data_IF_298670087819
#
_entry.id   IF_298670087819
#
_cell.length_a   1.000
_cell.length_b   1.000
_cell.length_c   1.000
_cell.angle_alpha   90.00
_cell.angle_beta   90.00
_cell.angle_gamma   90.00
#
_symmetry.space_group_name_H-M   'P 1'
#
loop_
_entity.id
_entity.type
_entity.pdbx_description
1 polymer ?
#
# COMPACT_ATOMS: atom_id res chain seq x y z
N UNK A 1 19.36 24.06 -15.16
CA UNK A 1 18.41 23.54 -14.46
C UNK A 1 17.64 21.73 -14.71
N UNK A 2 18.22 20.88 -14.67
CA UNK A 2 17.87 19.56 -14.96
C UNK A 2 16.48 19.05 -14.55
N UNK A 3 15.16 19.11 -15.10
CA UNK A 3 14.02 18.98 -14.73
C UNK A 3 14.19 17.78 -13.60
N UNK A 4 13.99 17.60 -12.90
CA UNK A 4 14.16 16.40 -11.60
C UNK A 4 12.67 15.51 -11.55
N UNK A 5 11.82 16.04 -12.67
CA UNK A 5 10.09 15.19 -12.91
C UNK A 5 10.50 14.22 -13.71
N UNK A 6 11.89 14.83 -15.09
CA UNK A 6 11.67 13.73 -16.01
C UNK A 6 11.90 12.14 -15.34
N UNK A 7 11.25 11.52 -15.85
CA UNK A 7 11.47 9.99 -16.09
C UNK A 7 12.45 9.29 -16.65
N UNK A 8 13.49 8.65 -16.53
CA UNK A 8 14.63 7.94 -17.10
C UNK A 8 13.68 6.54 -16.96
N UNK A 9 13.88 5.73 -17.98
CA UNK A 9 13.16 4.14 -17.77
C UNK A 9 14.68 2.91 -18.73
N UNK A 10 14.63 2.08 -17.42
CA UNK A 10 15.41 1.07 -18.41
C UNK A 10 14.83 -0.33 -18.24
N UNK A 11 15.35 -1.45 -18.75
CA UNK A 11 15.63 -2.83 -18.37
C UNK A 11 16.66 -3.31 -17.05
N UNK A 12 16.14 -4.40 -16.49
CA UNK A 12 17.06 -4.98 -15.48
C UNK A 12 16.60 -6.72 -15.74
N UNK A 13 17.82 -6.94 -16.48
CA UNK A 13 17.81 -8.44 -16.28
C UNK A 13 17.95 -9.28 -15.26
N UNK A 14 16.88 -10.03 -14.72
CA UNK A 14 16.79 -11.14 -13.25
C UNK A 14 16.81 -12.27 -13.70
N UNK A 15 16.80 -13.01 -12.95
CA UNK A 15 16.91 -14.35 -12.85
C UNK A 15 15.12 -14.81 -13.41
N UNK A 16 15.25 -15.18 -14.40
CA UNK A 16 13.75 -15.81 -15.36
C UNK A 16 12.53 -14.37 -15.69
N UNK A 17 13.42 -13.35 -15.44
CA UNK A 17 12.53 -12.00 -15.77
C UNK A 17 13.27 -10.82 -16.83
N UNK A 18 12.91 -10.41 -17.39
CA UNK A 18 13.36 -9.05 -17.43
C UNK A 18 12.52 -7.58 -16.84
N UNK A 19 12.95 -6.85 -16.02
CA UNK A 19 12.06 -5.80 -14.92
C UNK A 19 12.19 -4.78 -15.95
N UNK A 20 10.91 -4.06 -16.74
CA UNK A 20 10.85 -2.30 -16.79
C UNK A 20 11.40 -1.40 -15.45
N UNK A 21 11.84 -0.72 -15.15
CA UNK A 21 11.82 0.08 -13.99
C UNK A 21 11.79 1.60 -14.79
N UNK A 22 11.54 2.87 -13.66
CA UNK A 22 11.34 3.86 -13.98
C UNK A 22 12.02 4.73 -12.69
N UNK A 23 12.94 5.85 -13.03
CA UNK A 23 14.02 6.57 -11.75
C UNK A 23 13.76 8.13 -12.63
N UNK A 24 13.32 8.56 -11.23
CA UNK A 24 13.44 10.26 -11.30
C UNK A 24 14.08 11.09 -9.90
N UNK A 25 14.23 12.00 -10.26
CA UNK A 25 14.56 12.62 -8.69
C UNK A 25 16.27 12.44 -8.54
N UNK A 26 17.16 13.00 -7.82
CA UNK A 26 18.00 13.23 -7.10
C UNK A 26 18.18 13.05 -5.46
N UNK A 27 19.16 11.87 -5.28
CA UNK A 27 19.17 11.78 -3.61
C UNK A 27 19.39 10.17 -3.09
N UNK A 28 19.23 10.26 -1.96
CA UNK A 28 18.84 8.90 -1.15
C UNK A 28 17.83 7.76 -2.44
N UNK A 29 18.32 6.73 -2.60
CA UNK A 29 17.31 6.19 -3.21
C UNK A 29 16.21 5.60 -2.39
N UNK A 30 15.08 5.36 -2.89
CA UNK A 30 13.85 4.91 -2.52
C UNK A 30 13.09 3.94 -3.40
N UNK A 31 13.01 2.62 -3.20
CA UNK A 31 12.29 2.11 -4.48
C UNK A 31 11.18 1.90 -3.93
N UNK A 32 10.17 2.05 -4.63
CA UNK A 32 8.96 1.91 -4.38
C UNK A 32 7.74 0.45 -5.62
N UNK A 33 7.38 -0.77 -4.93
CA UNK A 33 7.00 -1.62 -5.49
C UNK A 33 5.94 -1.68 -5.85
N UNK A 34 4.78 -1.77 -6.53
CA UNK A 34 3.42 -1.63 -6.51
C UNK A 34 2.68 -3.47 -6.10
N UNK A 35 1.62 -2.70 -5.47
CA UNK A 35 0.59 -4.17 -5.04
C UNK A 35 -0.20 -4.22 -5.70
N UNK A 36 -0.96 -5.56 -5.58
CA UNK A 36 -2.11 -5.97 -6.20
C UNK A 36 -2.13 -6.45 -7.94
N UNK A 37 -2.63 -5.67 -9.42
CA UNK A 37 -2.32 -5.93 -9.87
C UNK A 37 -1.73 -4.83 -10.65
N UNK A 38 -1.16 -3.77 -10.22
CA UNK A 38 -0.89 -2.56 -10.75
C UNK A 38 1.24 -2.43 -11.55
N UNK A 39 1.25 -1.58 -11.41
CA UNK A 39 2.30 -1.62 -12.46
C UNK A 39 2.80 0.17 -11.62
N UNK A 40 4.18 -0.14 -12.38
CA UNK A 40 5.28 1.53 -11.82
C UNK A 40 3.76 2.84 -11.89
N UNK A 41 3.25 3.13 -13.31
CA UNK A 41 2.52 3.81 -13.16
C UNK A 41 1.48 4.25 -12.35
N UNK A 42 0.96 3.46 -11.40
CA UNK A 42 0.37 3.83 -10.00
C UNK A 42 1.03 4.32 -9.44
N UNK A 43 2.46 4.95 -9.03
CA UNK A 43 2.44 5.89 -8.48
C UNK A 43 3.51 7.31 -8.79
N UNK A 44 2.91 7.19 -9.87
CA UNK A 44 3.24 8.66 -10.95
C UNK A 44 3.05 10.36 -9.97
N UNK A 45 1.96 9.97 -9.49
CA UNK A 45 2.02 10.83 -8.40
C UNK A 45 2.47 11.63 -7.50
N UNK A 46 2.76 10.78 -6.60
CA UNK A 46 3.01 10.37 -5.21
C UNK A 46 5.30 10.34 -6.13
N UNK A 47 5.32 9.70 -6.65
CA UNK A 47 6.94 9.58 -7.23
C UNK A 47 7.58 11.29 -7.77
N UNK A 48 6.35 11.65 -8.23
CA UNK A 48 6.71 13.22 -8.45
C UNK A 48 6.86 13.98 -7.29
N UNK A 49 6.17 14.14 -6.25
CA UNK A 49 6.32 14.99 -4.73
C UNK A 49 7.69 14.38 -4.64
N UNK A 50 8.04 12.98 -4.51
CA UNK A 50 8.93 12.44 -3.82
C UNK A 50 10.55 12.69 -4.44
N UNK A 51 10.71 13.35 -5.48
CA UNK A 51 11.76 13.43 -6.78
C UNK A 51 12.66 14.60 -6.21
N UNK A 52 12.11 15.30 -5.12
CA UNK A 52 12.97 16.79 -4.64
C UNK A 52 13.36 16.29 -4.19
N UNK A 53 13.65 15.31 -3.09
CA UNK A 53 14.47 14.36 -1.93
C UNK A 53 14.89 13.09 -2.27
N UNK A 54 14.71 12.32 -3.07
CA UNK A 54 15.03 11.22 -3.26
C UNK A 54 15.26 11.01 -4.63
N UNK A 55 16.20 9.48 -4.89
CA UNK A 55 16.09 9.25 -6.50
C UNK A 55 14.59 8.00 -6.15
N UNK A 56 13.89 8.65 -6.63
CA UNK A 56 12.70 7.36 -6.38
C UNK A 56 12.50 6.56 -8.11
N UNK A 57 12.99 5.27 -7.71
CA UNK A 57 12.47 3.99 -8.84
C UNK A 57 11.38 3.47 -8.46
N UNK A 58 10.71 3.30 -9.43
CA UNK A 58 9.25 2.42 -9.27
C UNK A 58 9.41 1.72 -10.86
N UNK A 59 9.25 0.22 -10.43
CA UNK A 59 9.24 -0.78 -11.40
C UNK A 59 8.46 -1.19 -11.48
N UNK A 60 7.68 -2.31 -12.55
CA UNK A 60 6.50 -3.41 -13.11
C UNK A 60 7.43 -4.64 -12.54
N UNK A 61 6.70 -5.02 -11.68
CA UNK A 61 6.68 -6.38 -11.07
C UNK A 61 6.89 -7.57 -12.24
N UNK A 62 7.37 -8.79 -11.60
CA UNK A 62 7.96 -9.93 -13.12
C UNK A 62 6.51 -10.05 -13.31
N UNK A 63 6.23 -10.78 -14.62
CA UNK A 63 4.95 -11.11 -15.01
C UNK A 63 3.96 -10.17 -15.24
N UNK A 64 4.54 -8.60 -14.68
CA UNK A 64 3.34 -7.70 -15.36
C UNK A 64 3.98 -6.64 -15.99
N UNK A 65 2.93 -6.22 -16.98
CA UNK A 65 3.00 -5.06 -17.64
C UNK A 65 4.38 -5.20 -19.11
N UNK A 66 5.27 -4.57 -18.19
CA UNK A 66 6.13 -4.11 -19.02
C UNK A 66 7.95 -5.29 -18.82
N UNK A 67 7.24 -6.07 -17.72
CA UNK A 67 8.11 -6.83 -16.83
C UNK A 67 8.19 -8.69 -17.41
N UNK A 68 8.27 -8.72 -18.53
CA UNK A 68 7.98 -10.03 -19.38
C UNK A 68 8.54 -11.61 -18.40
N UNK A 69 8.36 -12.59 -18.50
CA UNK A 69 9.09 -13.64 -18.01
C UNK A 69 9.22 -14.53 -18.78
N UNK A 70 10.95 -15.22 -18.03
CA UNK A 70 11.45 -15.85 -19.50
C UNK A 70 10.55 -17.06 -19.90
N UNK A 71 10.12 -17.94 -19.03
CA UNK A 71 9.60 -18.82 -19.68
C UNK A 71 7.39 -18.67 -18.73
N UNK A 72 6.49 -19.42 -18.14
CA UNK A 72 5.38 -19.68 -18.40
C UNK A 72 5.08 -18.79 -16.73
N UNK A 73 3.94 -18.37 -16.84
CA UNK A 73 3.93 -18.09 -15.33
C UNK A 73 3.40 -18.90 -14.76
N UNK A 74 3.64 -18.89 -13.23
CA UNK A 74 3.62 -20.17 -12.01
C UNK A 74 3.15 -19.25 -10.93
N UNK A 75 2.91 -20.53 -10.15
CA UNK A 75 2.92 -18.86 -8.60
C UNK A 75 3.95 -18.33 -8.11
N UNK A 76 4.06 -17.08 -8.05
CA UNK A 76 5.25 -15.94 -7.68
C UNK A 76 5.45 -16.03 -5.94
N UNK A 77 6.95 -15.82 -5.54
CA UNK A 77 7.62 -15.94 -4.07
C UNK A 77 7.72 -14.95 -3.88
N UNK A 78 7.30 -14.32 -2.72
CA UNK A 78 7.48 -13.39 -2.45
C UNK A 78 9.22 -12.88 -1.95
N UNK A 79 10.09 -14.04 -1.92
CA UNK A 79 11.58 -14.24 -1.65
C UNK A 79 12.11 -13.70 -2.90
N UNK A 80 11.29 -14.07 -4.40
CA UNK A 80 12.00 -13.73 -5.51
C UNK A 80 11.77 -12.66 -5.41
N UNK A 81 10.60 -11.86 -5.52
CA UNK A 81 10.63 -10.39 -6.09
C UNK A 81 11.33 -9.44 -4.83
N UNK A 82 11.47 -10.14 -3.89
CA UNK A 82 12.59 -9.58 -2.59
C UNK A 82 13.67 -9.68 -3.34
N UNK A 83 14.49 -10.82 -3.61
CA UNK A 83 15.99 -10.70 -4.26
C UNK A 83 15.78 -9.53 -5.71
N UNK A 84 15.20 -9.48 -7.26
CA UNK A 84 14.75 -8.54 -7.60
C UNK A 84 14.52 -7.20 -7.30
N UNK A 85 13.71 -7.19 -6.13
CA UNK A 85 14.24 -5.56 -5.25
C UNK A 85 15.73 -5.23 -5.24
N UNK A 86 16.35 -6.19 -4.78
CA UNK A 86 17.79 -6.32 -4.23
C UNK A 86 18.77 -5.64 -5.45
N UNK A 87 18.53 -6.62 -6.77
CA UNK A 87 19.13 -6.82 -8.06
C UNK A 87 18.90 -4.92 -8.59
N UNK A 88 18.19 -4.48 -8.49
CA UNK A 88 17.06 -3.05 -8.84
C UNK A 88 18.09 -2.17 -7.95
N UNK A 89 18.06 -2.13 -6.13
CA UNK A 89 18.98 -1.63 -5.58
C UNK A 89 20.20 -1.57 -6.31
N UNK A 90 21.11 -2.67 -6.19
CA UNK A 90 22.85 -2.84 -6.81
C UNK A 90 22.48 -2.39 -8.14
N UNK A 91 21.78 -1.85 -9.32
CA UNK A 91 21.85 -1.21 -10.48
C UNK A 91 21.96 0.33 -10.17
N UNK A 92 21.65 0.64 -9.34
CA UNK A 92 20.74 2.03 -9.04
C UNK A 92 21.95 2.88 -7.64
N UNK A 93 22.46 2.00 -7.35
CA UNK A 93 22.91 2.17 -5.90
C UNK A 93 24.64 1.32 -6.36
N UNK A 94 25.82 1.60 -6.76
CA UNK A 94 26.46 0.36 -7.10
C UNK A 94 27.69 0.84 -6.16
N UNK A 95 27.63 2.19 -5.37
CA UNK A 95 28.21 2.01 -4.58
C UNK A 95 28.38 1.35 -3.08
N UNK A 96 27.07 0.92 -3.00
CA UNK A 96 26.65 -0.08 -2.21
C UNK A 96 25.33 0.50 -1.10
N UNK A 97 25.28 1.91 -1.06
CA UNK A 97 24.35 2.34 -0.17
C UNK A 97 23.02 2.05 -0.02
N UNK A 98 22.57 1.74 1.19
CA UNK A 98 21.32 0.97 1.46
C UNK A 98 20.11 1.87 0.75
N UNK A 99 19.06 1.42 0.23
CA UNK A 99 18.11 2.12 0.07
C UNK A 99 16.88 2.05 1.22
N UNK A 100 16.08 3.06 1.08
CA UNK A 100 14.63 2.78 1.21
C UNK A 100 13.69 2.34 0.54
N UNK A 101 12.53 1.46 0.62
CA UNK A 101 11.65 0.95 0.23
C UNK A 101 10.07 0.93 1.10
N UNK A 102 9.20 1.18 -0.15
CA UNK A 102 7.75 0.94 0.08
C UNK A 102 6.79 0.44 -0.53
N UNK A 103 6.50 -0.63 -0.34
CA UNK A 103 5.35 -1.37 -0.37
C UNK A 103 4.10 -1.25 -0.13
N UNK A 104 3.08 -1.11 -0.97
CA UNK A 104 1.56 -1.93 0.12
C UNK A 104 1.00 -2.95 -0.81
N UNK A 105 0.20 -3.43 0.35
CA UNK A 105 -1.05 -4.58 0.46
C UNK A 105 0.15 -6.01 -0.30
N UNK A 106 0.34 -6.30 -1.13
CA UNK A 106 1.13 -7.87 -1.50
C UNK A 106 2.37 -7.25 -1.92
N UNK A 107 2.62 -5.79 -2.41
CA UNK A 107 3.69 -5.72 -2.32
C UNK A 107 4.75 -4.88 -0.70
N UNK A 108 3.59 -4.83 -0.21
CA UNK A 108 4.13 -5.16 1.33
C UNK A 108 4.85 -5.87 2.06
N UNK A 109 4.03 -7.26 1.52
CA UNK A 109 4.74 -8.25 1.92
C UNK A 109 6.16 -8.84 1.30
N UNK A 110 6.32 -8.48 -0.31
CA UNK A 110 7.65 -8.76 -0.40
C UNK A 110 8.96 -7.41 0.27
N UNK A 111 8.06 -6.60 0.95
CA UNK A 111 8.82 -5.70 1.40
C UNK A 111 9.33 -6.22 3.24
N UNK A 112 8.62 -6.84 3.75
CA UNK A 112 8.99 -7.92 4.89
C UNK A 112 10.20 -8.47 4.36
N UNK A 113 9.22 -9.45 3.05
CA UNK A 113 10.53 -10.44 2.83
C UNK A 113 12.00 -10.04 2.41
N UNK A 114 12.23 -9.16 1.50
CA UNK A 114 13.39 -8.13 1.62
C UNK A 114 14.20 -7.86 2.72
N UNK A 115 13.54 -7.25 3.82
CA UNK A 115 13.90 -7.07 5.25
C UNK A 115 14.47 -7.92 5.68
N UNK A 116 13.55 -9.12 5.69
CA UNK A 116 14.22 -10.86 6.34
C UNK A 116 15.46 -11.16 5.58
N UNK A 117 15.62 -11.00 4.69
CA UNK A 117 16.53 -11.63 3.91
C UNK A 117 18.18 -10.92 3.44
N UNK A 118 17.44 -9.70 3.44
CA UNK A 118 18.85 -8.33 3.01
C UNK A 118 18.42 -7.29 3.71
N UNK A 119 18.92 -7.42 5.15
CA UNK A 119 18.43 -6.24 5.80
C UNK A 119 19.63 -5.42 5.98
N UNK A 120 20.83 -5.69 5.44
CA UNK A 120 22.34 -4.74 5.37
C UNK A 120 21.85 -3.47 3.74
N UNK A 121 20.83 -3.89 3.21
CA UNK A 121 20.09 -2.91 1.67
C UNK A 121 19.47 -2.19 1.63
N UNK A 122 18.72 -2.45 3.19
CA UNK A 122 17.48 -1.33 2.82
C UNK A 122 17.76 -0.39 4.54
N UNK A 123 17.79 0.73 4.34
CA UNK A 123 17.67 1.83 5.18
C UNK A 123 16.47 2.01 6.40
N UNK A 124 15.43 1.79 5.26
CA UNK A 124 14.13 2.06 6.01
C UNK A 124 13.31 1.31 5.05
N UNK A 125 12.31 0.71 5.75
CA UNK A 125 10.82 0.09 4.37
C UNK A 125 9.83 0.19 5.51
N UNK A 126 8.77 0.96 4.45
CA UNK A 126 7.81 1.40 4.91
C UNK A 126 6.66 -0.28 4.15
N UNK A 127 5.81 -0.52 5.26
CA UNK A 127 4.86 -1.77 4.79
C UNK A 127 3.74 -1.57 4.76
N UNK A 128 3.21 -1.06 4.00
CA UNK A 128 1.44 -0.18 3.64
C UNK A 128 0.71 -1.87 4.16
N UNK A 129 -0.39 -1.98 5.40
CA UNK A 129 -0.65 -2.75 4.92
C UNK A 129 -0.85 -4.08 4.65
N UNK A 130 0.42 -4.83 5.24
CA UNK A 130 0.71 -6.46 4.31
C UNK A 130 -0.65 -7.42 4.80
N UNK A 131 -1.19 -8.13 3.67
CA UNK A 131 -2.10 -9.40 4.11
C UNK A 131 -1.65 -10.37 4.66
N UNK A 132 -0.83 -10.36 5.69
CA UNK A 132 -0.42 -11.56 5.95
C UNK A 132 -1.07 -12.29 7.19
N UNK A 133 -2.44 -13.09 6.27
CA UNK A 133 -3.13 -13.91 6.87
C UNK A 133 -2.61 -14.26 8.28
N UNK A 134 -1.30 -15.05 8.12
CA UNK A 134 -0.72 -15.60 9.07
C UNK A 134 -1.17 -15.28 11.01
N UNK A 135 -0.57 -13.62 10.56
CA UNK A 135 -0.95 -13.04 11.86
C UNK A 135 -2.18 -13.47 12.06
N UNK A 136 -3.14 -12.77 11.81
CA UNK A 136 -4.76 -12.69 11.81
C UNK A 136 -4.75 -13.57 13.46
N UNK A 137 -6.09 -13.27 13.96
CA UNK A 137 -6.70 -14.01 14.95
C UNK A 137 -7.21 -15.36 14.56
N UNK A 138 -7.56 -15.11 13.60
CA UNK A 138 -7.90 -16.36 12.43
C UNK A 138 -7.33 -16.77 11.35
N UNK A 139 -6.20 -17.26 11.27
CA UNK A 139 -5.28 -17.52 9.92
C UNK A 139 -5.94 -18.13 8.98
N UNK A 140 -7.10 -19.48 9.42
CA UNK A 140 -7.47 -20.08 8.33
C UNK A 140 -8.72 -19.55 7.69
N UNK A 141 -9.57 -18.93 8.29
CA UNK A 141 -10.43 -17.96 7.72
C UNK A 141 -9.98 -16.96 6.75
N UNK A 142 -8.74 -16.31 6.82
CA UNK A 142 -7.88 -15.38 5.46
C UNK A 142 -7.14 -15.97 4.77
N UNK A 143 -6.63 -17.49 4.86
CA UNK A 143 -6.79 -18.50 3.95
C UNK A 143 -8.11 -18.83 3.44
N UNK A 144 -9.03 -19.14 3.61
CA UNK A 144 -10.01 -19.29 3.19
C UNK A 144 -10.61 -18.64 2.29
N UNK A 145 -10.63 -17.27 2.14
CA UNK A 145 -11.33 -15.73 1.97
C UNK A 145 -10.19 -15.85 0.83
N UNK A 146 -8.79 -15.62 0.69
CA UNK A 146 -7.61 -15.39 -0.45
C UNK A 146 -8.19 -16.92 -1.49
N UNK A 147 -8.35 -17.68 -1.13
CA UNK A 147 -8.49 -19.13 -2.11
C UNK A 147 -9.98 -19.10 -2.38
N UNK A 148 -10.80 -19.19 -2.08
CA UNK A 148 -12.31 -18.77 -2.65
C UNK A 148 -12.10 -17.50 -3.70
N UNK A 149 -11.53 -16.58 -3.35
CA UNK A 149 -11.22 -15.04 -4.62
C UNK A 149 -10.39 -15.95 -6.06
N UNK A 150 -9.51 -16.56 -5.34
CA UNK A 150 -9.23 -17.43 -6.68
C UNK A 150 -9.82 -18.67 -7.46
N UNK A 151 -10.48 -19.40 -6.39
CA UNK A 151 -11.36 -20.33 -7.06
C UNK A 151 -12.85 -19.55 -8.21
N UNK A 152 -12.95 -18.35 -7.21
CA UNK A 152 -14.25 -17.23 -7.75
C UNK A 152 -13.37 -16.84 -9.57
N UNK A 153 -12.18 -16.69 -9.44
CA UNK A 153 -11.50 -16.31 -10.55
C UNK A 153 -11.10 -17.60 -11.91
N UNK A 154 -11.00 -18.47 -11.41
CA UNK A 154 -10.87 -19.91 -12.03
C UNK A 154 -12.62 -20.46 -12.94
N UNK A 155 -13.36 -19.85 -12.16
CA UNK A 155 -14.73 -20.67 -12.50
C UNK A 155 -15.38 -19.57 -12.77
N UNK A 156 -15.27 -18.55 -13.01
CA UNK A 156 -16.28 -17.34 -13.16
C UNK A 156 -15.67 -15.69 -13.86
N UNK A 157 -14.06 -15.76 -13.71
CA UNK A 157 -13.30 -15.01 -14.34
C UNK A 157 -13.19 -13.86 -13.09
N UNK A 158 -12.29 -12.69 -13.45
CA UNK A 158 -11.98 -11.24 -12.94
C UNK A 158 -12.98 -10.81 -12.43
N UNK A 159 -14.32 -10.97 -13.14
CA UNK A 159 -15.18 -9.74 -12.31
C UNK A 159 -16.16 -10.65 -11.02
N UNK A 160 -16.37 -12.10 -11.16
CA UNK A 160 -16.74 -13.10 -9.84
C UNK A 160 -15.72 -12.54 -9.03
N UNK A 161 -14.19 -13.02 -9.38
CA UNK A 161 -13.38 -12.83 -8.12
C UNK A 161 -12.85 -11.40 -7.76
N UNK A 162 -13.79 -10.45 -7.77
CA UNK A 162 -13.15 -9.02 -7.67
C UNK A 162 -14.39 -8.59 -6.80
N UNK A 163 -15.78 -9.63 -6.68
CA UNK A 163 -16.67 -9.26 -6.02
C UNK A 163 -16.56 -10.27 -4.99
N UNK A 164 -16.05 -11.25 -5.10
CA UNK A 164 -15.76 -12.03 -3.80
C UNK A 164 -14.67 -11.30 -3.07
N UNK A 165 -13.38 -10.82 -3.20
CA UNK A 165 -13.24 -10.15 -2.53
C UNK A 165 -13.21 -8.93 -1.95
N UNK A 166 -13.83 -8.24 -2.46
CA UNK A 166 -15.00 -6.74 -1.96
C UNK A 166 -15.86 -7.56 -0.86
N UNK A 167 -16.79 -8.37 -1.36
CA UNK A 167 -17.26 -8.99 -0.10
C UNK A 167 -16.09 -9.46 1.47
N UNK A 168 -15.46 -10.42 0.93
CA UNK A 168 -14.91 -10.68 1.96
C UNK A 168 -13.63 -10.10 3.05
N UNK A 169 -12.78 -8.69 2.31
CA UNK A 169 -12.66 -7.58 2.69
C UNK A 169 -13.75 -6.59 3.86
N UNK A 170 -15.34 -6.55 3.51
CA UNK A 170 -16.03 -5.72 3.88
C UNK A 170 -15.64 -6.02 5.52
N UNK A 171 -16.25 -4.83 6.61
CA UNK A 171 -16.32 -5.22 7.61
C UNK A 171 -17.60 -6.02 8.38
N UNK A 172 -17.85 -7.08 9.03
CA UNK A 172 -18.91 -7.84 9.53
C UNK A 172 -19.57 -7.09 10.22
N UNK A 173 -20.84 -6.83 9.96
CA UNK A 173 -21.74 -5.99 9.84
C UNK A 173 -21.92 -5.95 11.56
N UNK A 174 -21.84 -5.84 12.78
CA UNK A 174 -21.96 -6.05 13.88
C UNK A 174 -21.06 -5.28 14.71
N UNK A 175 -19.71 -5.39 14.50
CA UNK A 175 -18.68 -4.76 15.47
C UNK A 175 -18.37 -3.34 14.86
N UNK A 176 -19.39 -2.50 15.57
CA UNK A 176 -18.94 -1.11 15.57
C UNK A 176 -18.10 -0.69 16.89
N UNK A 177 -17.24 0.02 16.43
CA UNK A 177 -15.57 0.47 17.32
C UNK A 177 -16.59 0.55 18.61
N UNK A 178 -16.37 0.53 19.79
CA UNK A 178 -16.83 1.03 21.32
C UNK A 178 -16.72 2.17 21.16
N UNK A 179 -17.26 3.48 20.90
CA UNK A 179 -17.52 4.63 20.82
C UNK A 179 -17.06 5.19 22.77
N UNK A 180 -16.76 6.40 22.95
CA UNK A 180 -15.86 6.92 24.00
C UNK A 180 -16.72 6.81 25.14
N UNK A 181 -16.98 6.13 25.99
CA UNK A 181 -18.23 6.06 27.32
C UNK A 181 -18.41 7.75 27.52
N UNK A 182 -19.53 8.13 27.46
CA UNK A 182 -19.91 9.46 28.12
C UNK A 182 -20.40 9.24 29.63
N UNK A 183 -19.32 9.47 30.47
CA UNK A 183 -19.83 9.58 31.74
C UNK A 183 -21.02 10.34 31.70
N UNK A 184 -22.05 9.91 32.48
CA UNK A 184 -23.78 9.87 32.81
C UNK A 184 -23.25 10.53 33.85
N UNK A 185 -23.12 12.02 33.83
CA UNK A 185 -23.66 12.41 35.55
C UNK A 185 -25.37 12.98 34.89
N UNK A 186 -26.46 12.70 36.15
CA UNK A 186 -27.85 13.29 35.99
C UNK A 186 -28.23 14.37 36.38
N UNK A 187 -28.76 15.25 36.01
CA UNK A 187 -30.07 15.79 36.44
C UNK A 187 -30.82 16.84 35.71
N UNK A 188 -31.87 16.18 36.52
CA UNK A 188 -32.75 17.08 35.89
C UNK A 188 -32.69 18.56 36.52
N UNK A 189 -33.48 19.10 35.45
CA UNK A 189 -34.18 20.44 36.05
C UNK A 189 -35.33 21.24 34.54
N UNK A 190 -36.92 21.23 34.58
CA UNK A 190 -37.30 21.53 33.45
C UNK A 190 -37.23 22.98 33.15
N UNK A 191 -37.72 24.16 32.60
CA UNK A 191 -38.71 24.86 32.04
C UNK A 191 -38.11 25.67 31.01
N UNK A 192 -39.35 25.69 30.08
CA UNK A 192 -39.71 27.14 29.76
C UNK A 192 -38.69 28.49 29.55
N UNK A 193 -38.60 28.50 27.71
CA UNK A 193 -39.21 30.22 27.29
C UNK A 193 -38.62 29.99 26.18
N UNK A 194 -39.44 31.06 24.76
CA UNK A 194 -39.27 30.63 23.93
C UNK A 194 -38.44 32.18 23.46
N UNK A 195 -37.55 32.74 23.01
CA UNK A 195 -37.19 33.99 22.64
C UNK A 195 -36.35 33.55 21.25
N UNK A 196 -37.09 34.62 20.14
CA UNK A 196 -36.51 34.60 18.92
C UNK A 196 -34.96 34.92 18.55
N UNK A 197 -34.12 34.40 17.72
CA UNK A 197 -32.78 34.94 17.43
C UNK A 197 -32.43 35.85 16.63
N UNK A 198 -32.22 36.69 16.98
CA UNK A 198 -30.89 37.68 16.24
C UNK A 198 -30.55 37.40 15.28
N UNK A 199 -30.44 38.47 14.16
CA UNK A 199 -29.43 37.80 13.02
C UNK A 199 -27.96 37.79 12.70
N UNK A 200 -27.20 37.94 13.86
CA UNK A 200 -25.44 38.26 14.00
C UNK A 200 -25.13 36.61 13.82
N UNK A 201 -25.82 35.91 14.26
CA UNK A 201 -25.34 34.32 14.18
C UNK A 201 -24.99 33.47 13.25
N UNK A 202 -25.46 34.07 11.66
CA UNK A 202 -25.75 33.48 10.45
C UNK A 202 -24.18 34.05 9.62
N UNK A 203 -23.15 34.28 10.57
CA UNK A 203 -21.99 34.84 9.72
C UNK A 203 -20.95 33.46 9.85
N UNK A 204 -20.74 32.68 10.96
CA UNK A 204 -20.03 32.08 11.67
C UNK A 204 -19.78 30.62 11.59
N UNK A 205 -21.63 30.31 10.97
CA UNK A 205 -21.82 29.04 10.47
C UNK A 205 -21.36 28.69 8.82
N UNK A 206 -20.66 29.90 7.97
CA UNK A 206 -20.65 29.90 6.19
C UNK A 206 -19.20 29.45 6.01
N UNK A 207 -18.61 29.09 7.32
CA UNK A 207 -17.03 28.67 7.20
C UNK A 207 -16.59 26.98 7.04
N UNK A 208 -17.93 26.45 7.06
CA UNK A 208 -17.75 24.68 7.23
C UNK A 208 -18.49 24.55 6.05
N UNK A 209 -18.79 24.82 4.88
CA UNK A 209 -18.42 24.28 4.15
C UNK A 209 -17.33 23.52 2.89
N UNK A 210 -18.09 22.14 3.20
CA UNK A 210 -16.79 20.99 2.66
C UNK A 210 -17.02 21.53 1.34
N UNK A 211 -16.21 21.28 0.65
CA UNK A 211 -15.93 21.84 -0.49
C UNK A 211 -16.43 20.22 -1.05
N UNK A 212 -17.22 20.40 -1.80
CA UNK A 212 -17.64 19.11 -2.53
C UNK A 212 -16.99 18.75 -3.56
N UNK A 213 -16.30 17.48 -3.85
CA UNK A 213 -15.21 16.84 -4.79
C UNK A 213 -15.57 17.55 -5.92
N UNK A 214 -14.09 18.23 -6.49
CA UNK A 214 -14.16 18.50 -7.54
C UNK A 214 -14.97 17.68 -9.00
N UNK A 215 -15.53 17.92 -9.59
CA UNK A 215 -15.89 16.67 -10.84
C UNK A 215 -14.76 15.77 -11.07
N UNK A 216 -14.93 14.54 -10.85
CA UNK A 216 -13.47 13.91 -11.58
C UNK A 216 -13.10 14.40 -13.02
N UNK A 217 -11.91 14.71 -13.44
CA UNK A 217 -11.39 14.80 -14.51
C UNK A 217 -10.82 13.62 -14.93
N UNK A 218 -11.51 13.55 -16.34
CA UNK A 218 -10.90 12.08 -17.00
C UNK A 218 -10.01 11.68 -17.13
N UNK A 219 -9.41 10.33 -17.30
CA UNK A 219 -7.95 10.17 -16.69
C UNK A 219 -7.42 10.79 -18.39
N UNK A 220 -6.11 11.32 -17.76
CA UNK A 220 -5.03 11.53 -18.86
C UNK A 220 -4.45 10.16 -20.12
N UNK A 221 -4.41 10.09 -20.90
CA UNK A 221 -4.06 9.19 -21.98
C UNK A 221 -3.13 8.31 -21.35
N UNK A 222 -2.13 9.01 -20.37
CA UNK A 222 -0.84 7.95 -19.61
C UNK A 222 -1.73 6.94 -18.46
N UNK A 223 -2.46 7.74 -17.47
CA UNK A 223 -3.21 7.19 -17.03
C UNK A 223 -4.49 6.10 -17.39
N UNK A 224 -4.80 5.97 -18.61
CA UNK A 224 -5.99 5.28 -18.97
C UNK A 224 -4.82 4.39 -19.45
N UNK A 225 -3.65 4.34 -20.11
CA UNK A 225 -3.24 3.23 -20.64
C UNK A 225 -2.12 2.24 -19.19
N UNK A 226 -2.14 3.16 -18.13
CA UNK A 226 -1.99 2.40 -17.13
C UNK A 226 -2.71 1.11 -16.26
N UNK A 227 -4.12 1.69 -16.30
CA UNK A 227 -5.15 0.99 -15.95
C UNK A 227 -5.97 0.21 -16.93
N UNK A 228 -5.52 -0.04 -18.36
CA UNK A 228 -5.51 -0.70 -19.11
C UNK A 228 -4.28 -2.33 -18.82
N UNK A 229 -2.90 -1.69 -18.78
CA UNK A 229 -1.92 -2.49 -17.93
C UNK A 229 -2.34 -3.51 -16.80
N UNK A 230 -2.77 -2.44 -16.07
CA UNK A 230 -3.55 -3.04 -14.54
C UNK A 230 -4.40 -4.10 -14.74
N UNK A 231 -5.55 -3.86 -15.56
CA UNK A 231 -6.31 -4.72 -15.56
C UNK A 231 -5.94 -5.71 -16.48
N UNK A 232 -4.85 -6.16 -17.42
CA UNK A 232 -4.14 -7.02 -18.45
C UNK A 232 -3.46 -7.57 -17.07
N UNK A 233 -2.97 -7.05 -16.04
CA UNK A 233 -2.31 -8.19 -14.95
C UNK A 233 -3.38 -8.59 -13.74
N UNK A 234 -4.55 -8.51 -13.59
CA UNK A 234 -5.48 -9.21 -12.63
C UNK A 234 -5.71 -10.82 -12.90
N UNK A 235 -5.38 -11.46 -14.22
CA UNK A 235 -5.28 -12.67 -13.97
C UNK A 235 -3.88 -13.11 -13.68
N UNK A 236 -3.09 -12.65 -13.74
CA UNK A 236 -1.84 -13.04 -13.33
C UNK A 236 -1.85 -13.03 -11.74
N UNK A 237 -2.46 -11.69 -11.37
CA UNK A 237 -2.12 -11.44 -9.69
C UNK A 237 -3.33 -12.42 -9.35
N UNK A 238 -4.44 -12.62 -9.59
CA UNK A 238 -5.79 -13.35 -8.99
C UNK A 238 -5.02 -15.03 -9.15
N UNK A 239 -4.34 -15.13 -9.95
CA UNK A 239 -3.95 -16.89 -10.40
C UNK A 239 -2.74 -17.29 -9.61
N UNK A 240 -1.45 -16.29 -9.59
CA UNK A 240 -0.81 -16.84 -9.16
C UNK A 240 0.09 -15.77 -8.05
N UNK A 241 -0.35 -14.26 -7.36
CA UNK A 241 0.10 -13.98 -6.63
C UNK A 241 -0.59 -14.01 -5.28
N UNK A 242 -2.22 -13.71 -5.18
CA UNK A 242 -2.70 -13.53 -4.42
C UNK A 242 -2.46 -14.31 -3.32
N UNK A 243 -2.83 -15.46 -3.92
CA UNK A 243 -2.35 -17.32 -2.40
C UNK A 243 -1.05 -17.08 -2.15
N UNK A 244 -0.12 -17.16 -3.15
CA UNK A 244 1.29 -17.19 -2.48
C UNK A 244 1.55 -15.95 -1.63
N UNK A 245 1.27 -14.69 -2.00
CA UNK A 245 1.81 -13.48 -1.57
C UNK A 245 0.88 -13.59 0.27
N UNK A 246 -0.65 -13.53 0.56
CA UNK A 246 -1.17 -13.30 1.55
C UNK A 246 -0.52 -14.75 2.38
N UNK A 247 -0.40 -16.01 1.78
CA UNK A 247 -0.30 -17.24 2.71
C UNK A 247 1.69 -17.18 3.30
N UNK A 248 2.49 -15.79 2.89
CA UNK A 248 3.51 -15.94 3.06
C UNK A 248 3.52 -15.80 4.56
N UNK A 249 4.33 -16.41 5.24
CA UNK A 249 5.03 -16.73 6.45
C UNK A 249 6.24 -15.94 6.86
N UNK A 250 6.15 -14.84 7.45
CA UNK A 250 7.24 -13.83 7.27
C UNK A 250 7.96 -14.36 8.71
N UNK A 251 9.32 -14.38 8.45
CA UNK A 251 10.62 -14.60 9.39
C UNK A 251 10.70 -13.04 11.12
N UNK A 252 9.73 -13.48 11.49
CA UNK A 252 9.20 -12.73 12.92
C UNK A 252 10.83 -12.81 13.75
N UNK A 253 12.16 -13.26 13.64
CA UNK A 253 13.30 -13.29 13.69
C UNK A 253 14.19 -12.23 13.43
N UNK A 254 14.14 -12.39 12.28
CA UNK A 254 14.83 -11.69 11.50
C UNK A 254 14.33 -10.54 11.26
N UNK A 255 12.54 -10.34 11.17
CA UNK A 255 11.94 -8.66 10.87
C UNK A 255 12.25 -7.88 12.25
N UNK A 256 12.17 -8.59 13.71
CA UNK A 256 12.69 -8.26 14.92
C UNK A 256 13.64 -7.82 15.04
N UNK A 257 14.94 -8.66 14.75
CA UNK A 257 16.26 -8.47 14.64
C UNK A 257 16.06 -6.63 13.66
N UNK A 258 15.18 -6.08 12.84
CA UNK A 258 15.86 -5.56 11.82
C UNK A 258 14.64 -4.25 12.59
N UNK A 259 13.69 -4.26 13.23
CA UNK A 259 12.41 -3.74 13.69
C UNK A 259 12.65 -2.05 13.52
N UNK A 260 13.92 -1.35 14.05
CA UNK A 260 14.27 -0.49 14.10
C UNK A 260 14.18 0.14 12.65
N UNK A 261 14.05 -0.42 11.73
CA UNK A 261 14.24 -0.34 9.87
C UNK A 261 12.75 -0.53 9.64
N UNK A 262 11.54 -0.94 10.12
CA UNK A 262 10.35 -1.42 9.80
C UNK A 262 9.23 -0.37 10.61
N UNK A 263 8.68 0.25 9.43
CA UNK A 263 7.57 0.49 9.67
C UNK A 263 6.32 -0.05 9.43
N UNK A 264 5.03 -0.51 9.79
CA UNK A 264 3.92 -0.47 9.14
C UNK A 264 2.93 0.23 9.24
N UNK A 265 2.48 0.48 7.92
CA UNK A 265 1.95 1.89 7.43
C UNK A 265 0.05 1.11 7.77
N UNK A 266 -0.30 2.29 8.06
CA UNK A 266 -2.17 1.55 8.20
C UNK A 266 -3.01 2.78 7.77
N UNK A 267 -3.90 2.55 7.00
CA UNK A 267 -5.07 3.41 6.87
C UNK A 267 -5.79 3.93 7.82
N UNK A 268 -6.34 5.25 8.00
CA UNK A 268 -6.93 5.96 8.68
C UNK A 268 -8.49 5.27 8.66
N UNK A 269 -8.87 4.78 7.45
CA UNK A 269 -10.43 4.56 6.82
C UNK A 269 -10.67 3.01 6.81
N UNK A 270 -9.42 2.09 7.10
CA UNK A 270 -9.36 0.96 6.91
C UNK A 270 -8.67 0.00 7.99
N UNK A 271 -9.05 0.69 9.07
CA UNK A 271 -8.20 -0.14 10.88
C UNK A 271 -8.85 -1.45 10.84
N UNK A 272 -9.94 -1.66 10.38
CA UNK A 272 -11.08 -3.08 10.20
C UNK A 272 -11.06 -3.72 9.33
N UNK A 273 -10.42 -3.34 8.56
CA UNK A 273 -9.77 -4.59 7.38
C UNK A 273 -8.88 -5.11 7.76
N UNK A 274 -9.07 -6.58 7.18
CA UNK A 274 -7.95 -8.00 7.42
C UNK A 274 -6.20 -7.42 7.45
N UNK A 275 -6.02 -6.26 6.18
CA UNK A 275 -4.75 -5.84 5.91
C UNK A 275 -3.97 -5.03 7.34
N UNK A 276 -4.96 -4.33 7.67
CA UNK A 276 -4.44 -2.98 8.93
C UNK A 276 -4.50 -4.07 10.34
N UNK A 277 -5.68 -5.06 10.49
CA UNK A 277 -5.10 -5.94 11.60
C UNK A 277 -4.26 -6.93 11.58
N UNK A 278 -3.55 -7.24 10.24
CA UNK A 278 -1.87 -7.94 10.03
C UNK A 278 -0.93 -7.14 10.63
N UNK A 279 -1.35 -5.69 9.94
CA UNK A 279 0.02 -5.16 9.89
C UNK A 279 0.75 -4.61 11.42
N UNK A 280 -1.04 -4.20 12.37
CA UNK A 280 -0.70 -3.98 13.28
C UNK A 280 -0.43 -5.25 14.41
N UNK A 281 -1.07 -6.39 14.51
CA UNK A 281 -0.34 -7.87 14.31
C UNK A 281 0.68 -7.83 14.73
N UNK A 282 1.48 -7.79 13.49
CA UNK A 282 2.47 -7.92 13.13
C UNK A 282 3.62 -7.02 13.62
N UNK A 283 3.64 -5.65 13.85
CA UNK A 283 4.03 -4.33 14.39
C UNK A 283 4.28 -5.23 15.99
N UNK A 284 3.14 -5.26 16.64
CA UNK A 284 3.01 -5.63 18.14
C UNK A 284 4.27 -6.66 17.85
N UNK A 285 4.33 -7.87 17.38
CA UNK A 285 5.17 -8.99 17.78
C UNK A 285 6.40 -8.86 17.30
N UNK A 286 7.04 -7.79 16.56
CA UNK A 286 8.45 -7.81 16.40
C UNK A 286 8.82 -6.61 16.76
N UNK A 287 8.13 -5.78 17.62
CA UNK A 287 8.38 -4.13 18.35
C UNK A 287 8.44 -3.37 16.83
N UNK A 288 8.00 -3.28 15.84
CA UNK A 288 8.38 -2.12 14.54
C UNK A 288 7.24 -0.84 14.82
N UNK A 289 7.64 -0.02 14.26
CA UNK A 289 6.87 1.86 14.84
C UNK A 289 5.16 1.29 13.64
N UNK A 290 4.21 1.92 13.82
CA UNK A 290 2.80 1.92 13.16
C UNK A 290 3.10 3.50 12.83
N UNK A 291 2.60 3.97 11.55
CA UNK A 291 2.14 5.02 11.28
C UNK A 291 1.26 4.83 10.41
N UNK A 292 0.30 6.30 11.05
CA UNK A 292 -1.11 5.99 9.98
C UNK A 292 -1.22 7.13 8.68
N UNK A 293 -1.72 6.82 7.80
CA UNK A 293 -1.74 6.77 6.33
C UNK A 293 -3.02 7.44 6.29
N UNK A 294 -3.27 8.35 5.01
CA UNK A 294 -4.10 8.93 4.64
C UNK A 294 -5.10 8.13 3.96
N UNK A 295 -6.73 8.32 4.10
CA UNK A 295 -7.57 7.16 3.57
C UNK A 295 -7.50 6.14 3.78
N UNK A 296 -7.80 4.69 3.27
CA UNK A 296 -8.24 3.33 3.13
C UNK A 296 -6.69 2.79 2.75
N UNK A 297 -7.02 1.14 2.52
CA UNK A 297 -6.26 0.18 1.83
C UNK A 297 -5.78 0.97 0.62
N UNK A 298 -6.59 1.35 -0.05
CA UNK A 298 -6.10 2.39 -1.53
C UNK A 298 -5.99 4.35 -1.22
N UNK A 299 -5.58 4.22 -0.29
CA UNK A 299 -5.29 6.03 0.25
C UNK A 299 -4.24 6.65 -0.77
N UNK A 300 -3.05 5.62 -1.19
CA UNK A 300 -1.95 6.30 -2.11
C UNK A 300 -2.84 6.83 -3.65
N UNK A 301 -3.81 6.07 -3.90
CA UNK A 301 -4.50 6.67 -5.21
C UNK A 301 -5.57 7.73 -4.73
N UNK A 302 -6.40 7.42 -3.50
CA UNK A 302 -7.35 8.72 -3.66
C UNK A 302 -6.79 10.05 -2.93
N UNK A 303 -5.93 9.52 -2.16
CA UNK A 303 -5.11 11.01 -1.06
C UNK A 303 -3.63 11.02 -1.78
N UNK A 304 -3.17 11.11 -2.55
CA UNK A 304 -2.02 11.55 -3.18
C UNK A 304 -0.80 11.82 -2.79
N UNK A 305 -1.08 13.15 -2.93
CA UNK A 305 -0.53 14.25 -2.21
C UNK A 305 -0.16 14.11 -0.50
N UNK A 306 -1.30 14.49 -0.05
CA UNK A 306 -1.23 13.90 1.46
C UNK A 306 -0.66 12.63 1.91
N UNK A 307 -0.93 11.37 1.19
CA UNK A 307 0.09 10.00 0.78
C UNK A 307 1.00 10.48 1.03
N UNK A 308 1.72 11.05 -0.23
CA UNK A 308 3.29 11.69 -0.46
C UNK A 308 3.72 12.51 0.82
N UNK A 309 2.98 13.33 1.29
CA UNK A 309 3.42 13.81 2.35
C UNK A 309 3.48 12.84 3.38
N UNK A 310 3.05 12.50 4.08
CA UNK A 310 3.29 11.38 5.04
C UNK A 310 3.88 10.00 4.83
N UNK A 311 4.33 10.13 3.56
CA UNK A 311 5.32 8.89 3.29
C UNK A 311 7.03 9.65 3.28
N UNK A 312 6.98 10.84 3.01
CA UNK A 312 8.12 11.62 3.22
C UNK A 312 8.57 12.13 5.09
N UNK A 313 7.88 12.20 6.02
CA UNK A 313 7.86 12.11 6.77
C UNK A 313 8.41 11.23 7.63
N UNK A 314 7.83 10.01 7.31
CA UNK A 314 7.91 8.64 7.98
C UNK A 314 9.32 8.08 7.26
N UNK A 315 9.73 8.40 6.03
CA UNK A 315 10.98 8.31 5.61
C UNK A 315 12.30 8.57 6.19
N UNK A 316 11.77 10.55 6.73
CA UNK A 316 12.65 11.42 6.98
C UNK A 316 12.99 11.09 8.90
N UNK A 317 12.15 10.60 9.33
CA UNK A 317 12.26 10.11 10.73
C UNK A 317 13.52 9.23 11.14
N UNK A 318 14.44 9.56 12.09
CA UNK A 318 15.58 8.47 11.94
C UNK A 318 15.45 7.81 13.48
#
# INVERSE_FOLDING_TARGET
MTDRTAVRTGLLTVDGATLHHEVRGEGPLLVMMPGGSADAGIYDAIAADLADRWTVATFDPRGYSRSPLDGPVTDQSPATHADDIVRLIDLLSPDGAPAALFGSSSSAVVALAALARHPGRLSRVVAHEPPVVALLPDPEAGRALFAAVREAFRQDGVAAAMAAMAAGLAPEEGEAAPGPERAASGSEQAATAEENPTPERNAEQAATREQAPAPERAPTPEQAATFRRMHANLPVFLEHVLCPFSGYVPDLVALKASAAHLVLGVGRDSRALLPAVAAEGLARRVGAGVAEFPGGHIGLTEHPRAFAARLRDVLAAT
#
